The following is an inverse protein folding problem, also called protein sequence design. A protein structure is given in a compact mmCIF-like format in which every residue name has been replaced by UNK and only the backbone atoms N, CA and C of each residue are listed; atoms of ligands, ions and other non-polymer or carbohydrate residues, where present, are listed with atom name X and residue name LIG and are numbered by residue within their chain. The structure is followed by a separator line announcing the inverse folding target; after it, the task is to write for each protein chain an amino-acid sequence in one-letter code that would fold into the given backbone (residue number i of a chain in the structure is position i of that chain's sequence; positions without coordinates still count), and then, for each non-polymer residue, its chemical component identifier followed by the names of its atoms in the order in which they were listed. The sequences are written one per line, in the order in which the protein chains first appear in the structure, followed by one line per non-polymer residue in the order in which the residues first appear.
data_IF_502428314685
#
_entry.id   IF_502428314685
#
_cell.length_a   1.000
_cell.length_b   1.000
_cell.length_c   1.000
_cell.angle_alpha   90.00
_cell.angle_beta   90.00
_cell.angle_gamma   90.00
#
_symmetry.space_group_name_H-M   'P 1'
#
loop_
_entity.id
_entity.type
_entity.pdbx_description
1 polymer ?
#
# COMPACT_ATOMS: atom_id res chain seq x y z
N UNK A 1 -9.04 -5.15 -15.62
CA UNK A 1 -7.86 -5.77 -16.32
C UNK A 1 -6.79 -5.96 -15.28
N UNK A 2 -6.65 -6.84 -14.47
CA UNK A 2 -5.91 -7.28 -13.31
C UNK A 2 -4.27 -7.37 -13.57
N UNK A 3 -3.95 -6.37 -12.94
CA UNK A 3 -1.95 -5.63 -13.24
C UNK A 3 -1.52 -6.93 -12.44
N UNK A 4 -1.14 -7.76 -13.70
CA UNK A 4 -0.07 -8.84 -13.32
C UNK A 4 1.28 -8.73 -12.12
N UNK A 5 0.96 -9.82 -11.76
CA UNK A 5 2.67 -10.46 -11.06
C UNK A 5 4.20 -9.29 -11.80
N UNK A 6 3.62 -9.80 -13.57
CA UNK A 6 5.04 -9.33 -14.51
C UNK A 6 5.26 -7.75 -14.21
N UNK A 7 3.98 -7.09 -14.24
CA UNK A 7 4.45 -5.43 -14.51
C UNK A 7 5.14 -4.74 -12.97
N UNK A 8 4.85 -5.38 -11.58
CA UNK A 8 5.22 -5.45 -10.70
C UNK A 8 6.66 -5.73 -11.11
N UNK A 9 7.32 -6.30 -11.74
CA UNK A 9 8.74 -7.29 -11.52
C UNK A 9 9.41 -6.17 -13.15
N UNK A 10 8.47 -5.72 -13.30
CA UNK A 10 9.35 -5.29 -14.96
C UNK A 10 9.17 -4.15 -15.18
N UNK A 11 8.57 -3.01 -14.31
CA UNK A 11 8.28 -1.94 -15.00
C UNK A 11 9.36 -0.78 -13.37
N UNK A 12 9.73 -1.81 -12.25
CA UNK A 12 10.10 -1.14 -11.04
C UNK A 12 11.79 0.13 -11.34
N UNK A 13 12.05 -0.16 -12.36
CA UNK A 13 13.04 0.75 -12.65
C UNK A 13 12.95 1.95 -12.66
N UNK A 14 11.68 2.40 -13.65
CA UNK A 14 10.74 3.51 -13.54
C UNK A 14 10.02 4.44 -12.50
N UNK A 15 9.91 3.28 -11.50
CA UNK A 15 9.47 3.75 -10.28
C UNK A 15 10.11 5.00 -9.58
N UNK A 16 9.22 5.99 -9.01
CA UNK A 16 9.60 6.52 -7.99
C UNK A 16 10.18 7.10 -6.48
N UNK A 17 10.45 7.14 -5.89
CA UNK A 17 11.03 7.31 -4.74
C UNK A 17 9.89 8.10 -3.89
N UNK A 18 8.99 7.67 -2.81
CA UNK A 18 8.75 8.52 -1.95
C UNK A 18 8.48 8.12 -0.31
N UNK A 19 8.77 9.57 0.37
CA UNK A 19 9.11 8.89 1.86
C UNK A 19 7.70 8.89 2.43
N UNK A 20 7.33 7.24 3.11
CA UNK A 20 6.31 7.29 3.63
C UNK A 20 6.18 7.19 4.93
N UNK A 21 5.19 7.17 5.71
CA UNK A 21 4.90 7.58 7.45
C UNK A 21 3.69 5.90 7.80
N UNK A 22 3.84 4.68 7.97
CA UNK A 22 3.17 4.34 8.11
C UNK A 22 3.13 3.65 9.91
N UNK A 23 2.38 3.38 10.13
CA UNK A 23 2.34 2.86 12.07
C UNK A 23 3.20 1.71 11.91
N UNK A 24 3.79 1.58 12.85
CA UNK A 24 4.71 0.41 13.11
C UNK A 24 4.29 -1.37 13.10
N UNK A 25 2.86 -1.22 13.76
CA UNK A 25 1.78 -2.15 13.56
C UNK A 25 1.68 -2.95 11.95
N UNK A 26 1.12 -2.08 11.05
CA UNK A 26 0.70 -2.23 9.85
C UNK A 26 1.42 -2.40 9.02
N UNK A 27 3.13 -2.00 9.35
CA UNK A 27 4.43 -2.05 8.70
C UNK A 27 4.69 -3.43 9.06
N UNK A 28 3.88 -4.26 10.13
CA UNK A 28 4.92 -5.25 10.82
C UNK A 28 3.78 -6.36 9.58
N UNK A 29 2.84 -6.13 9.73
CA UNK A 29 1.59 -6.76 9.39
C UNK A 29 1.51 -6.98 7.78
N UNK A 30 2.10 -6.14 7.29
CA UNK A 30 2.55 -5.76 6.05
C UNK A 30 3.60 -6.71 5.62
N UNK A 31 5.14 -6.65 6.68
CA UNK A 31 6.15 -7.28 6.31
C UNK A 31 5.59 -9.05 6.44
N UNK A 32 4.90 -9.41 7.10
CA UNK A 32 4.13 -10.79 7.57
C UNK A 32 3.82 -11.06 6.31
N UNK A 33 2.62 -10.67 5.81
CA UNK A 33 1.63 -11.09 4.09
C UNK A 33 3.05 -11.39 3.54
N UNK A 34 3.85 -9.85 3.40
CA UNK A 34 4.88 -10.48 2.40
C UNK A 34 5.85 -11.65 2.18
N UNK A 35 5.98 -11.90 3.87
CA UNK A 35 6.41 -12.75 3.43
C UNK A 35 5.88 -14.56 3.37
N UNK A 36 4.55 -14.36 3.61
CA UNK A 36 4.06 -15.39 3.50
C UNK A 36 3.41 -15.44 1.99
N UNK A 37 3.55 -14.41 1.37
CA UNK A 37 3.34 -14.56 -0.28
C UNK A 37 4.36 -14.92 -0.67
N UNK A 38 5.57 -14.33 -0.46
CA UNK A 38 6.87 -15.17 -0.92
C UNK A 38 7.44 -16.18 -0.64
N UNK A 39 6.81 -16.85 -0.03
CA UNK A 39 6.97 -18.45 0.48
C UNK A 39 5.70 -19.51 -0.27
N UNK A 40 4.62 -18.71 -0.49
CA UNK A 40 2.93 -19.25 -1.65
C UNK A 40 3.73 -19.69 -2.57
N UNK A 41 4.32 -18.46 -3.23
CA UNK A 41 4.53 -17.93 -4.74
C UNK A 41 5.98 -18.53 -5.19
N UNK A 42 6.62 -18.40 -4.44
CA UNK A 42 8.11 -18.92 -4.56
C UNK A 42 8.97 -17.70 -5.01
N UNK A 43 8.65 -16.28 -4.76
CA UNK A 43 9.31 -14.96 -5.00
C UNK A 43 9.63 -13.86 -4.11
N UNK A 44 10.86 -14.69 -4.26
CA UNK A 44 11.62 -13.76 -3.32
C UNK A 44 11.82 -12.18 -3.70
N UNK A 45 11.62 -11.45 -4.36
CA UNK A 45 11.77 -10.51 -5.29
C UNK A 45 10.06 -9.36 -4.75
N UNK A 46 9.44 -9.94 -4.43
CA UNK A 46 8.19 -9.33 -3.69
C UNK A 46 8.54 -8.42 -2.71
N UNK A 47 8.18 -7.02 -2.17
CA UNK A 47 8.61 -6.02 -1.58
C UNK A 47 7.99 -5.35 -1.22
N UNK A 48 7.90 -4.16 -0.06
CA UNK A 48 7.33 -3.38 0.08
C UNK A 48 6.19 -2.30 -0.77
N UNK A 49 7.24 -1.74 -1.97
CA UNK A 49 7.03 -1.21 -2.81
C UNK A 49 5.95 -1.14 -3.30
N UNK A 50 5.99 -2.64 -3.69
CA UNK A 50 4.74 -3.08 -4.54
C UNK A 50 3.41 -3.47 -3.91
N UNK A 51 3.50 -3.42 -2.56
CA UNK A 51 2.42 -3.25 -1.93
C UNK A 51 1.19 -2.16 -1.79
N UNK A 52 2.44 -1.25 -1.36
CA UNK A 52 2.33 0.11 -1.29
C UNK A 52 1.66 0.60 -2.66
N UNK A 53 2.50 0.32 -3.71
CA UNK A 53 1.49 1.15 -4.82
C UNK A 53 0.70 -0.04 -5.35
N UNK A 54 0.15 -0.78 -5.29
CA UNK A 54 -1.45 -1.96 -5.07
C UNK A 54 -2.11 -1.15 -3.89
N UNK A 55 -1.87 -0.99 -3.10
CA UNK A 55 -2.83 0.06 -1.83
C UNK A 55 -3.35 1.05 -2.55
N UNK A 56 -2.35 1.88 -2.40
CA UNK A 56 -2.42 3.02 -3.47
C UNK A 56 -3.49 3.21 -4.71
N UNK A 57 -3.23 2.58 -5.54
CA UNK A 57 -3.93 2.09 -6.60
C UNK A 57 -5.22 1.94 -6.61
N UNK A 58 -5.76 0.93 -5.12
CA UNK A 58 -7.12 0.42 -4.72
C UNK A 58 -7.85 2.00 -3.60
N UNK A 59 -7.00 3.35 -3.64
CA UNK A 59 -7.63 4.30 -2.73
C UNK A 59 -8.84 4.60 -3.59
N UNK A 60 -10.02 5.04 -2.87
CA UNK A 60 -10.90 5.83 -2.86
C UNK A 60 -10.61 7.12 -3.71
N UNK A 61 -11.27 7.29 -4.68
CA UNK A 61 -11.15 9.25 -5.47
C UNK A 61 -11.56 9.83 -4.75
N UNK A 62 -12.85 9.54 -3.71
CA UNK A 62 -13.62 10.35 -3.13
C UNK A 62 -12.25 10.88 -1.64
N UNK A 63 -11.98 12.41 -1.64
CA UNK A 63 -11.31 12.60 -0.22
C UNK A 63 -11.97 12.25 1.46
N UNK A 64 -13.25 12.28 1.09
CA UNK A 64 -14.15 12.37 2.27
C UNK A 64 -13.84 11.13 3.02
N UNK A 65 -14.43 10.01 2.03
CA UNK A 65 -14.01 9.01 2.27
C UNK A 65 -12.61 8.40 2.75
N UNK A 66 -11.28 9.00 1.86
CA UNK A 66 -10.49 8.87 2.65
C UNK A 66 -9.95 9.90 4.12
N UNK A 67 -10.68 10.58 4.27
CA UNK A 67 -10.47 10.93 5.88
C UNK A 67 -11.57 10.34 6.38
N UNK A 68 -12.74 9.38 6.15
CA UNK A 68 -13.48 8.38 6.91
C UNK A 68 -12.33 7.71 7.47
N UNK A 69 -11.81 7.21 6.42
CA UNK A 69 -10.95 5.46 6.54
C UNK A 69 -9.73 6.11 7.54
N UNK A 70 -9.55 7.17 7.63
CA UNK A 70 -8.40 7.46 8.68
C UNK A 70 -8.90 7.80 9.77
N UNK A 71 -9.86 8.22 10.03
CA UNK A 71 -10.70 8.33 11.03
C UNK A 71 -11.08 7.20 11.80
N UNK A 72 -11.45 6.10 11.32
CA UNK A 72 -11.91 5.02 11.96
C UNK A 72 -10.92 4.28 11.71
N UNK A 73 -9.48 3.99 11.16
CA UNK A 73 -8.43 3.95 11.93
C UNK A 73 -7.93 4.48 13.31
N UNK A 74 -7.71 5.59 13.19
CA UNK A 74 -7.33 6.54 14.51
C UNK A 74 -8.36 6.03 15.55
N UNK A 75 -9.61 5.59 15.54
CA UNK A 75 -10.37 5.57 16.62
C UNK A 75 -10.70 4.25 17.12
N UNK A 76 -10.05 3.29 16.33
CA UNK A 76 -9.24 2.09 16.77
C UNK A 76 -8.25 2.07 18.28
N UNK A 77 -7.61 2.87 17.88
CA UNK A 77 -6.22 3.32 18.44
C UNK A 77 -5.32 4.27 19.10
N UNK A 78 -5.10 4.37 20.15
CA UNK A 78 -3.93 5.31 21.12
C UNK A 78 -2.83 5.10 19.96
N UNK A 79 -2.71 6.31 19.25
CA UNK A 79 -1.50 6.10 18.09
C UNK A 79 -0.13 7.18 18.84
N UNK A 80 0.85 7.16 19.29
CA UNK A 80 1.78 8.03 19.23
C UNK A 80 2.68 7.87 18.02
N UNK A 81 2.13 8.90 17.15
CA UNK A 81 2.56 9.53 16.01
C UNK A 81 3.70 9.31 15.68
N UNK A 82 4.88 9.92 17.07
CA UNK A 82 6.27 10.49 16.70
C UNK A 82 6.97 9.06 16.64
N UNK A 83 6.56 7.76 17.02
CA UNK A 83 6.87 6.58 16.91
C UNK A 83 6.96 6.13 15.18
N UNK A 84 6.44 6.78 14.19
CA UNK A 84 6.38 6.63 12.76
C UNK A 84 7.67 7.66 12.20
N UNK A 85 8.80 6.49 12.06
CA UNK A 85 9.76 6.94 11.39
C UNK A 85 9.20 6.87 9.48
N UNK A 86 9.91 7.72 9.10
CA UNK A 86 9.57 8.20 7.58
C UNK A 86 10.63 7.00 6.65
N UNK A 87 9.84 6.42 5.79
CA UNK A 87 10.96 5.26 5.17
C UNK A 87 10.33 5.87 3.59
N UNK A 88 11.69 5.55 2.66
CA UNK A 88 11.55 5.93 1.62
C UNK A 88 10.98 4.05 0.66
N UNK A 89 10.41 4.20 -0.05
CA UNK A 89 9.66 3.21 -0.70
C UNK A 89 9.61 3.49 -2.51
N UNK A 90 9.85 2.82 -3.76
CA UNK A 90 9.91 3.35 -4.64
C UNK A 90 7.90 2.78 -5.10
N UNK A 91 7.43 3.26 -5.87
CA UNK A 91 6.19 3.20 -6.35
C UNK A 91 5.81 3.31 -7.56
N UNK A 92 4.96 3.03 -8.25
CA UNK A 92 4.63 3.18 -9.78
C UNK A 92 4.02 4.74 -10.12
N UNK A 93 3.46 5.36 -11.19
CA UNK A 93 3.47 6.48 -11.43
C UNK A 93 1.95 7.34 -10.85
N UNK A 94 1.23 6.12 -11.03
CA UNK A 94 -0.34 6.67 -10.37
C UNK A 94 -0.35 6.68 -8.83
N UNK A 95 0.50 5.51 -8.28
CA UNK A 95 0.21 5.48 -6.98
C UNK A 95 1.45 6.96 -6.19
N UNK A 96 2.28 7.36 -6.88
CA UNK A 96 3.38 8.34 -6.72
C UNK A 96 2.49 9.74 -6.89
N UNK A 97 1.97 9.89 -8.11
CA UNK A 97 0.64 11.07 -8.10
C UNK A 97 -0.01 11.11 -7.01
N UNK A 98 -0.84 10.37 -6.46
CA UNK A 98 -2.21 10.42 -5.44
C UNK A 98 -0.93 10.66 -4.25
N UNK A 99 -0.17 10.01 -3.69
CA UNK A 99 0.72 10.63 -2.94
C UNK A 99 1.51 11.65 -2.05
N UNK A 100 1.91 12.64 -3.27
CA UNK A 100 2.48 13.50 -3.83
C UNK A 100 1.32 14.73 -3.85
N UNK A 101 0.22 14.24 -3.91
CA UNK A 101 -0.72 15.72 -3.72
C UNK A 101 -2.16 15.67 -2.54
N UNK A 102 -1.43 14.22 -2.16
CA UNK A 102 -2.44 14.13 -0.80
C UNK A 102 -2.56 14.81 0.23
N UNK A 103 -1.37 15.00 0.60
CA UNK A 103 -1.17 16.05 1.91
C UNK A 103 -1.63 17.47 1.56
N UNK A 104 -1.41 17.89 0.12
CA UNK A 104 -2.45 19.27 0.12
C UNK A 104 -3.65 18.81 -0.07
N UNK A 105 -4.50 18.09 -0.70
CA UNK A 105 -5.44 17.93 -0.88
C UNK A 105 -6.44 17.36 0.53
N UNK A 106 -6.00 17.00 1.78
CA UNK A 106 -5.78 16.86 3.47
C UNK A 106 -6.06 18.20 3.95
N UNK A 107 -4.80 18.74 3.85
CA UNK A 107 -5.03 20.67 4.68
C UNK A 107 -6.18 21.38 3.76
N UNK A 108 -6.56 21.20 2.24
CA UNK A 108 -7.79 22.10 1.63
C UNK A 108 -9.10 21.61 2.82
N UNK A 109 -8.83 20.02 3.61
CA UNK A 109 -9.93 19.61 4.38
C UNK A 109 -9.83 19.97 6.00
N UNK A 110 -8.85 20.55 6.07
CA UNK A 110 -8.41 20.55 7.48
C UNK A 110 -7.85 19.40 8.20
N UNK A 111 -7.53 18.42 7.51
CA UNK A 111 -7.03 17.02 7.60
C UNK A 111 -5.54 17.10 7.30
N UNK A 112 -5.09 17.59 7.31
CA UNK A 112 -3.64 17.50 6.57
C UNK A 112 -2.41 17.01 7.45
N UNK A 113 -2.26 17.42 8.84
CA UNK A 113 -1.98 17.21 10.35
C UNK A 113 -2.11 15.20 10.46
N UNK A 114 -3.02 15.07 9.83
CA UNK A 114 -3.30 13.65 10.28
C UNK A 114 -3.47 13.00 9.17
N UNK A 115 -3.23 13.03 7.42
CA UNK A 115 -2.33 12.53 6.36
C UNK A 115 -1.60 11.42 6.21
N UNK A 116 -0.32 11.05 7.44
CA UNK A 116 -0.26 10.11 7.75
C UNK A 116 -0.36 8.57 8.11
N UNK A 117 -1.70 8.87 8.59
CA UNK A 117 -2.98 7.97 9.34
C UNK A 117 -3.96 7.12 7.66
N UNK A 118 -4.08 8.46 6.78
CA UNK A 118 -4.38 8.04 5.83
C UNK A 118 -3.67 6.81 5.08
N UNK A 119 -2.40 7.25 4.58
CA UNK A 119 -1.96 5.71 4.00
C UNK A 119 -1.84 4.46 5.13
N UNK A 120 -1.66 4.57 6.31
CA UNK A 120 -1.65 3.52 6.96
C UNK A 120 -2.95 2.67 6.73
N UNK A 121 -3.95 3.26 6.83
CA UNK A 121 -5.24 3.09 7.05
C UNK A 121 -5.60 2.36 5.61
N UNK A 122 -5.08 2.97 4.11
CA UNK A 122 -5.22 2.26 3.05
C UNK A 122 -4.41 0.90 2.79
N UNK A 123 -3.33 0.86 3.66
CA UNK A 123 -2.25 -0.55 3.94
C UNK A 123 -2.90 -1.36 4.28
N UNK A 124 -4.01 -0.90 5.88
CA UNK A 124 -4.55 -1.72 6.78
C UNK A 124 -5.45 -2.45 5.77
N UNK A 125 -6.84 -1.70 5.00
CA UNK A 125 -7.50 -1.83 4.33
C UNK A 125 -7.12 -2.92 3.10
N UNK A 126 -6.20 -2.85 2.54
CA UNK A 126 -5.62 -3.84 1.32
C UNK A 126 -5.25 -5.18 2.21
N UNK A 127 -3.97 -4.85 3.16
CA UNK A 127 -4.11 -6.25 4.10
C UNK A 127 -5.64 -6.68 4.61
N UNK A 128 -6.80 -6.41 5.01
CA UNK A 128 -7.55 -7.00 5.06
C UNK A 128 -8.29 -7.48 4.00
N UNK A 129 -8.53 -6.64 2.55
CA UNK A 129 -8.81 -7.68 1.53
C UNK A 129 -7.96 -8.74 0.99
N UNK A 130 -6.87 -8.34 1.26
CA UNK A 130 -5.86 -9.75 0.62
C UNK A 130 -6.04 -10.64 1.56
N UNK A 131 -6.23 -11.02 2.93
CA UNK A 131 -6.56 -11.65 3.97
C UNK A 131 -8.28 -12.84 3.09
N UNK A 132 -9.53 -11.70 2.99
CA UNK A 132 -10.29 -11.78 2.64
C UNK A 132 -10.27 -13.35 1.43
N UNK A 133 -9.42 -12.73 0.62
CA UNK A 133 -8.73 -13.56 -0.90
C UNK A 133 -8.09 -14.84 -0.70
N UNK A 134 -7.38 -14.81 0.59
CA UNK A 134 -6.81 -16.03 0.97
C UNK A 134 -4.99 -15.68 -0.05
N UNK A 135 -4.47 -17.08 0.77
CA UNK A 135 -2.42 -17.17 0.07
C UNK A 135 -2.50 -16.65 -1.61
N UNK A 136 -1.70 -15.82 -1.78
CA UNK A 136 -1.54 -15.23 -3.00
C UNK A 136 -0.86 -16.58 -4.02
N UNK A 137 -1.63 -17.04 -5.16
CA UNK A 137 -1.36 -18.09 -5.34
C UNK A 137 -0.17 -17.96 -6.94
N UNK A 138 0.84 -18.60 -6.60
CA UNK A 138 1.53 -19.01 -7.90
C UNK A 138 0.75 -18.78 -9.24
N UNK A 139 0.99 -18.02 -10.40
CA UNK A 139 0.37 -17.74 -11.48
C UNK A 139 0.64 -19.09 -12.26
N UNK A 140 -0.71 -19.94 -12.78
CA UNK A 140 -0.49 -20.75 -14.17
C UNK A 140 0.38 -20.44 -15.12
N UNK A 141 1.26 -21.32 -15.60
CA UNK A 141 2.47 -20.84 -16.68
C UNK A 141 1.39 -21.09 -17.68
N UNK A 142 0.93 -20.50 -18.08
CA UNK A 142 0.24 -20.77 -19.36
C UNK A 142 1.57 -21.20 -20.85
N UNK A 143 1.24 -22.53 -20.64
CA UNK A 143 2.21 -23.10 -21.81
C UNK A 143 1.64 -22.84 -22.80
N UNK A 144 2.55 -21.73 -23.85
CA UNK A 144 2.20 -21.49 -25.24
C UNK A 144 1.84 -23.02 -25.69
N UNK A 145 0.70 -23.35 -26.22
CA UNK A 145 0.44 -24.37 -27.25
C UNK A 145 1.39 -23.31 -28.54
N UNK A 146 2.50 -24.41 -29.01
CA UNK A 146 2.62 -24.55 -29.77
C UNK A 146 2.17 -24.61 -31.31
#
# INVERSE_FOLDING_TARGET
MHESFADAKLRSRSWQAYGFRITPDVLADLKSRINADRRTTGNSQLAIGHYLDAALRSAPDDVDELIAMAQDFAGERIWDTDKTQPSSYRVGRQAFELVSTLNVTLQERDYGRRGTLVVSALVERYLQALHADGALQRPERRRRSN
#
